data_IF_516775311417
#
_entry.id   IF_516775311417
#
_cell.length_a   1.000
_cell.length_b   1.000
_cell.length_c   1.000
_cell.angle_alpha   90.00
_cell.angle_beta   90.00
_cell.angle_gamma   90.00
#
_symmetry.space_group_name_H-M   'P 1'
#
loop_
_entity.id
_entity.type
_entity.pdbx_description
1 polymer ?
#
# COMPACT_ATOMS: atom_id res chain seq x y z
N UNK A 1 -12.94 3.33 -5.18
CA UNK A 1 -11.69 3.24 -4.68
C UNK A 1 -12.01 1.78 -3.99
N UNK A 2 -13.13 1.11 -3.70
CA UNK A 2 -13.27 -0.11 -3.13
C UNK A 2 -12.48 -1.29 -4.43
N UNK A 3 -11.94 -0.91 -5.17
CA UNK A 3 -11.54 -1.75 -6.42
C UNK A 3 -9.89 -2.42 -6.41
N UNK A 4 -9.97 -1.08 -5.11
CA UNK A 4 -8.25 -1.68 -4.84
C UNK A 4 -8.09 -3.12 -3.78
N UNK A 5 -9.35 -3.22 -2.88
CA UNK A 5 -9.45 -4.48 -2.22
C UNK A 5 -9.07 -5.99 -2.20
N UNK A 6 -8.37 -6.34 -1.68
CA UNK A 6 -7.65 -7.66 -2.12
C UNK A 6 -6.43 -7.70 -2.87
N UNK A 7 -6.53 -6.22 -3.83
CA UNK A 7 -5.20 -6.22 -4.84
C UNK A 7 -4.02 -5.64 -4.39
N UNK A 8 -3.02 -6.67 -4.94
CA UNK A 8 -1.63 -6.15 -4.94
C UNK A 8 -1.03 -5.06 -5.30
N UNK A 9 -0.38 -4.22 -4.28
CA UNK A 9 -0.29 -2.57 -5.43
C UNK A 9 1.07 -2.46 -4.75
N UNK A 10 1.76 -1.69 -5.91
CA UNK A 10 2.91 -1.44 -5.19
C UNK A 10 2.99 -0.07 -5.44
N UNK A 11 4.31 0.57 -4.27
CA UNK A 11 3.53 2.54 -4.35
C UNK A 11 4.41 3.29 -3.76
N UNK A 12 5.00 4.26 -4.27
CA UNK A 12 5.93 4.72 -4.28
C UNK A 12 5.88 6.49 -3.72
N UNK A 13 5.88 6.78 -2.72
CA UNK A 13 5.89 7.64 -1.61
C UNK A 13 6.44 9.00 -2.20
N UNK A 14 5.77 10.15 -2.75
CA UNK A 14 6.82 11.43 -2.75
C UNK A 14 8.48 11.68 -1.97
N UNK A 15 8.98 12.00 -3.03
CA UNK A 15 10.60 12.41 -2.23
C UNK A 15 11.02 10.89 -1.69
N UNK A 16 10.49 9.27 -2.11
CA UNK A 16 11.53 7.93 -1.91
C UNK A 16 11.44 7.48 -3.03
N UNK A 17 12.80 7.25 -3.28
CA UNK A 17 13.33 6.76 -4.50
C UNK A 17 13.14 5.06 -4.74
N UNK A 18 12.60 4.54 -3.48
CA UNK A 18 12.23 3.25 -3.63
C UNK A 18 11.23 3.11 -2.91
N UNK A 19 9.95 2.50 -3.55
CA UNK A 19 8.67 2.04 -3.21
C UNK A 19 8.72 0.80 -2.48
N UNK A 20 7.54 0.64 -1.96
CA UNK A 20 7.11 -1.39 -1.35
C UNK A 20 5.94 -1.88 -2.41
N UNK A 21 5.62 -2.79 -1.98
CA UNK A 21 5.07 -3.68 -2.77
C UNK A 21 4.23 -4.63 -1.53
N UNK A 22 2.62 -4.40 -1.65
CA UNK A 22 2.20 -4.85 -0.55
C UNK A 22 0.44 -5.23 -1.03
N UNK A 23 -0.28 -6.19 -0.22
CA UNK A 23 -1.67 -6.71 -0.26
C UNK A 23 -2.62 -5.37 0.19
N UNK A 24 -3.86 -4.91 -0.40
CA UNK A 24 -4.48 -3.97 0.12
C UNK A 24 -5.53 -4.90 1.07
N UNK A 25 -5.78 -4.77 1.86
CA UNK A 25 -6.87 -5.19 3.27
C UNK A 25 -7.68 -4.52 3.61
N UNK A 26 -7.99 -3.01 3.71
CA UNK A 26 -9.34 -2.26 4.20
C UNK A 26 -9.09 -1.35 3.11
N UNK A 27 -10.17 -0.52 2.86
CA UNK A 27 -10.30 0.73 2.17
C UNK A 27 -10.79 1.67 3.12
N UNK A 28 -11.00 3.04 3.28
CA UNK A 28 -11.58 4.33 3.74
C UNK A 28 -11.51 5.48 3.11
N UNK A 29 -12.16 5.65 2.34
CA UNK A 29 -12.38 6.90 1.60
C UNK A 29 -10.67 6.62 0.77
N UNK A 30 -10.08 8.04 1.06
CA UNK A 30 -8.79 7.96 0.00
C UNK A 30 -7.36 7.14 1.15
N UNK A 31 -8.01 6.55 1.89
CA UNK A 31 -6.99 5.53 3.23
C UNK A 31 -6.94 4.56 2.53
N UNK A 32 -6.00 3.64 2.46
CA UNK A 32 -5.87 2.08 2.31
C UNK A 32 -5.15 1.61 3.16
N UNK A 33 -5.15 0.05 3.64
CA UNK A 33 -4.29 -0.11 4.07
C UNK A 33 -4.11 -1.28 3.69
N UNK A 34 -2.41 -1.53 3.65
CA UNK A 34 -1.56 -2.38 3.00
C UNK A 34 -0.73 -2.92 3.91
N UNK A 35 -1.23 -4.47 4.11
CA UNK A 35 -0.26 -5.60 4.51
C UNK A 35 0.96 -5.84 3.66
N UNK A 36 2.04 -5.34 4.19
CA UNK A 36 3.26 -5.40 3.78
C UNK A 36 3.76 -7.22 3.65
N UNK A 37 4.21 -7.60 2.55
CA UNK A 37 4.26 -8.88 2.21
C UNK A 37 6.22 -9.18 3.47
N UNK A 38 6.80 -8.28 3.38
CA UNK A 38 8.53 -8.17 3.98
C UNK A 38 8.13 -8.81 5.43
N UNK A 39 8.25 -9.77 6.12
CA UNK A 39 8.36 -9.84 7.16
C UNK A 39 9.49 -9.60 7.89
N UNK A 40 9.56 -8.00 8.48
CA UNK A 40 10.44 -7.50 9.71
C UNK A 40 9.66 -8.76 11.05
N UNK A 41 10.51 -9.23 11.73
CA UNK A 41 10.07 -10.16 12.52
C UNK A 41 9.32 -9.47 13.85
N UNK A 42 9.34 -8.13 13.66
CA UNK A 42 8.60 -7.31 14.48
C UNK A 42 7.38 -7.28 14.26
N UNK A 43 7.00 -7.56 13.59
CA UNK A 43 5.25 -7.88 13.62
C UNK A 43 4.42 -6.36 13.11
N UNK A 44 5.08 -6.13 11.85
CA UNK A 44 4.43 -5.28 11.49
C UNK A 44 3.58 -5.28 10.14
N UNK A 45 2.15 -5.63 10.80
CA UNK A 45 0.82 -6.32 9.98
C UNK A 45 0.66 -5.60 8.46
N UNK A 46 0.96 -4.45 8.52
CA UNK A 46 0.73 -3.88 7.26
C UNK A 46 0.71 -2.04 7.91
N UNK A 47 0.55 -1.29 6.53
CA UNK A 47 0.77 0.47 6.55
C UNK A 47 -0.23 1.33 5.93
N UNK A 48 -1.31 2.40 6.95
CA UNK A 48 -2.25 3.02 6.31
C UNK A 48 -1.50 4.11 5.32
N UNK A 49 -1.84 3.72 4.11
CA UNK A 49 -1.46 4.84 2.79
C UNK A 49 -2.70 5.67 2.28
N UNK A 50 -2.58 6.78 2.32
CA UNK A 50 -2.92 7.86 1.92
C UNK A 50 -2.99 8.19 0.32
N UNK A 51 -3.97 7.39 -0.24
CA UNK A 51 -3.95 7.89 -2.19
C UNK A 51 -3.23 8.96 -2.26
N UNK A 52 -4.09 10.13 -2.15
CA UNK A 52 -3.55 11.77 -2.42
C UNK A 52 -2.20 11.64 -2.71
N UNK A 53 -1.44 11.42 -1.60
CA UNK A 53 0.16 11.59 -1.16
C UNK A 53 0.86 10.95 -1.58
N UNK A 54 0.62 9.95 -2.59
CA UNK A 54 1.51 9.00 -3.46
C UNK A 54 1.78 9.71 -4.47
N UNK A 55 3.13 9.33 -5.18
CA UNK A 55 3.64 9.59 -6.21
C UNK A 55 2.74 9.02 -7.57
N UNK A 56 2.77 7.22 -6.97
CA UNK A 56 2.76 6.72 -7.61
C UNK A 56 1.84 5.18 -6.82
N UNK A 57 0.57 4.87 -7.28
CA UNK A 57 0.18 3.03 -6.93
C UNK A 57 -0.24 2.84 -8.11
N UNK A 58 0.63 1.78 -8.20
CA UNK A 58 0.15 0.83 -9.47
C UNK A 58 -0.34 -0.86 -9.02
N UNK A 59 -0.84 -1.08 -9.61
CA UNK A 59 -1.94 -2.80 -9.17
C UNK A 59 -1.17 -3.58 -9.80
N UNK A 60 -0.58 -4.64 -8.90
CA UNK A 60 0.35 -5.14 -9.53
C UNK A 60 -0.69 -6.87 -10.03
N UNK A 61 -0.36 -7.24 -11.46
CA UNK A 61 -1.25 -8.69 -11.46
C UNK A 61 -0.85 -9.75 -11.28
#
# INVERSE_FOLDING_TARGET
MEFLDGKRVFIRRDREDQGFDGVVTQVRGKWIYVAVADPDPDGFDGIWVNTDLQREIAVLK
#
